data_IF_750507547399
#
_entry.id   IF_750507547399
#
_cell.length_a   1.000
_cell.length_b   1.000
_cell.length_c   1.000
_cell.angle_alpha   90.00
_cell.angle_beta   90.00
_cell.angle_gamma   90.00
#
_symmetry.space_group_name_H-M   'P 1'
#
loop_
_entity.id
_entity.type
_entity.pdbx_description
1 polymer ?
#
# COMPACT_ATOMS: atom_id res chain seq x y z
N UNK A 1 -34.07 12.18 -22.60
CA UNK A 1 -33.10 13.00 -21.41
C UNK A 1 -32.75 12.06 -20.37
N UNK A 2 -32.55 10.54 -20.71
CA UNK A 2 -31.81 9.31 -19.79
C UNK A 2 -30.42 9.12 -20.50
N UNK A 3 -30.27 9.68 -21.80
CA UNK A 3 -28.80 9.25 -22.10
C UNK A 3 -27.43 10.31 -21.70
N UNK A 4 -27.95 11.36 -21.42
CA UNK A 4 -26.66 12.31 -20.73
C UNK A 4 -26.22 12.08 -19.33
N UNK A 5 -26.67 11.72 -18.43
CA UNK A 5 -26.07 11.13 -17.41
C UNK A 5 -25.04 9.90 -17.65
N UNK A 6 -25.72 9.31 -18.42
CA UNK A 6 -24.37 8.10 -18.58
C UNK A 6 -22.65 8.05 -19.06
N UNK A 7 -22.92 9.11 -19.51
CA UNK A 7 -21.63 9.87 -20.39
C UNK A 7 -20.26 10.58 -19.30
N UNK A 8 -20.94 10.84 -17.58
CA UNK A 8 -20.11 11.88 -17.14
C UNK A 8 -19.63 10.90 -15.67
N UNK A 9 -19.42 9.90 -15.92
CA UNK A 9 -18.84 9.00 -14.84
C UNK A 9 -18.06 8.07 -15.17
N UNK A 10 -17.15 8.13 -16.63
CA UNK A 10 -15.73 7.33 -16.79
C UNK A 10 -14.86 7.76 -16.23
N UNK A 11 -14.72 7.48 -15.01
CA UNK A 11 -13.48 7.15 -14.56
C UNK A 11 -12.37 6.66 -15.74
N UNK A 12 -11.36 7.64 -15.74
CA UNK A 12 -10.17 7.05 -17.01
C UNK A 12 -9.61 5.95 -16.26
N UNK A 13 -9.91 4.71 -16.43
CA UNK A 13 -9.14 3.18 -16.18
C UNK A 13 -8.18 3.26 -16.46
N UNK A 14 -7.33 2.96 -16.46
CA UNK A 14 -5.56 2.99 -16.25
C UNK A 14 -5.82 1.24 -17.39
N UNK A 15 -5.43 1.43 -18.76
CA UNK A 15 -5.68 -0.02 -19.57
C UNK A 15 -4.20 -0.08 -19.24
N UNK A 16 -3.33 0.12 -18.84
CA UNK A 16 -1.71 -0.67 -19.13
C UNK A 16 -0.90 0.02 -18.02
N UNK A 17 -0.43 -0.39 -17.23
CA UNK A 17 1.08 -0.29 -16.42
C UNK A 17 2.10 0.25 -16.90
N UNK A 18 3.13 0.82 -16.72
CA UNK A 18 4.63 1.99 -17.68
C UNK A 18 4.96 0.64 -18.79
N UNK A 19 5.48 -0.77 -18.45
CA UNK A 19 6.16 -1.54 -18.89
C UNK A 19 5.26 -3.37 -18.79
N UNK A 20 4.20 -2.89 -18.59
CA UNK A 20 3.28 -4.51 -18.49
C UNK A 20 2.23 -4.66 -18.23
N UNK A 21 1.57 -5.83 -18.52
CA UNK A 21 -0.04 -6.01 -18.07
C UNK A 21 -0.33 -5.58 -17.22
N UNK A 22 -1.72 -4.96 -16.47
CA UNK A 22 -2.03 -4.44 -15.15
C UNK A 22 -2.17 -5.78 -14.45
N UNK A 23 -2.32 -7.04 -14.55
CA UNK A 23 -1.77 -8.22 -13.97
C UNK A 23 -0.92 -8.31 -13.33
N UNK A 24 0.13 -8.20 -13.78
CA UNK A 24 1.28 -8.49 -13.84
C UNK A 24 2.23 -7.39 -12.83
N UNK A 25 1.54 -6.18 -13.45
CA UNK A 25 2.21 -4.89 -12.55
C UNK A 25 1.46 -4.80 -10.96
N UNK A 26 0.02 -5.81 -10.51
CA UNK A 26 -0.28 -6.07 -9.46
C UNK A 26 0.07 -6.99 -8.68
N UNK A 27 0.60 -8.07 -9.67
CA UNK A 27 1.18 -8.95 -8.69
C UNK A 27 2.50 -8.71 -8.36
N UNK A 28 3.59 -7.71 -8.82
CA UNK A 28 4.26 -7.29 -8.99
C UNK A 28 5.00 -6.41 -7.33
N UNK A 29 3.71 -5.53 -7.93
CA UNK A 29 3.16 -4.97 -6.37
C UNK A 29 3.03 -5.73 -5.02
N UNK A 30 1.98 -6.27 -5.02
CA UNK A 30 1.81 -7.60 -4.04
C UNK A 30 2.95 -8.54 -3.65
N UNK A 31 4.09 -8.91 -4.32
CA UNK A 31 5.22 -9.39 -3.79
C UNK A 31 5.96 -8.69 -3.05
N UNK A 32 6.02 -7.32 -3.85
CA UNK A 32 7.07 -6.11 -2.89
C UNK A 32 6.77 -5.84 -1.79
N UNK A 33 4.89 -5.74 -1.49
CA UNK A 33 4.70 -5.30 -0.75
C UNK A 33 4.74 -6.19 0.49
N UNK A 34 4.82 -7.71 0.15
CA UNK A 34 5.05 -8.89 0.61
C UNK A 34 6.32 -9.31 1.39
N UNK A 35 7.26 -8.59 0.40
CA UNK A 35 9.15 -8.20 0.89
C UNK A 35 9.28 -7.28 1.60
N UNK A 36 8.59 -5.98 1.95
CA UNK A 36 8.37 -5.23 2.72
C UNK A 36 7.92 -5.16 4.09
N UNK A 37 6.95 -5.97 3.93
CA UNK A 37 6.44 -6.66 5.16
C UNK A 37 7.05 -6.82 6.58
N UNK A 38 7.76 -8.41 5.71
CA UNK A 38 8.85 -9.52 6.23
C UNK A 38 9.96 -8.19 6.92
N UNK A 39 10.50 -7.43 6.31
CA UNK A 39 11.64 -6.76 6.16
C UNK A 39 11.62 -5.56 7.61
N UNK A 40 10.48 -4.74 7.35
CA UNK A 40 9.52 -4.15 8.61
C UNK A 40 9.53 -5.22 9.63
N UNK A 41 8.67 -5.69 9.86
CA UNK A 41 8.85 -6.75 10.65
C UNK A 41 9.87 -7.77 11.28
N UNK A 42 10.71 -7.97 10.91
CA UNK A 42 12.31 -8.24 11.28
C UNK A 42 12.93 -7.08 12.32
N UNK A 43 12.53 -5.99 11.25
CA UNK A 43 13.18 -4.43 12.29
C UNK A 43 12.26 -3.99 13.62
N UNK A 44 11.00 -4.48 13.49
CA UNK A 44 10.25 -4.27 14.67
C UNK A 44 10.96 -5.46 15.69
N UNK A 45 10.91 -6.45 15.48
CA UNK A 45 11.27 -7.46 16.45
C UNK A 45 12.58 -7.52 17.10
N UNK A 46 13.04 -6.81 16.07
CA UNK A 46 14.50 -5.76 16.54
C UNK A 46 14.69 -5.04 17.77
N UNK A 47 13.61 -4.14 17.54
CA UNK A 47 13.50 -3.40 18.27
C UNK A 47 12.35 -3.77 20.13
N UNK A 48 11.65 -4.57 19.68
CA UNK A 48 10.93 -5.05 20.94
C UNK A 48 11.72 -5.77 21.77
N UNK A 49 13.33 -6.39 21.20
CA UNK A 49 14.42 -6.76 22.57
C UNK A 49 14.78 -5.56 23.36
N UNK A 50 14.62 -5.92 24.76
CA UNK A 50 15.02 -4.68 25.25
C UNK A 50 15.97 -4.70 25.80
N UNK A 51 16.87 -5.87 25.49
CA UNK A 51 18.56 -5.23 25.49
C UNK A 51 19.30 -4.62 24.43
N UNK A 52 18.74 -4.78 23.34
CA UNK A 52 18.73 -3.97 22.40
C UNK A 52 18.76 -2.60 22.15
N UNK A 53 17.42 -2.09 22.53
CA UNK A 53 16.68 -1.23 23.43
C UNK A 53 17.95 -0.26 24.20
N UNK A 54 18.13 -1.05 25.26
CA UNK A 54 19.55 -0.60 26.04
C UNK A 54 20.45 -0.14 25.39
N UNK A 55 21.46 -0.85 24.49
CA UNK A 55 22.54 -0.58 23.61
C UNK A 55 22.33 0.53 22.75
N UNK A 56 20.91 1.03 22.19
CA UNK A 56 20.84 2.01 21.32
C UNK A 56 20.56 3.32 21.41
N UNK A 57 19.77 3.23 23.74
CA UNK A 57 20.02 4.07 24.48
C UNK A 57 21.18 4.61 24.60
N UNK A 58 21.87 3.60 24.76
CA UNK A 58 23.55 4.05 25.51
C UNK A 58 24.28 5.02 24.76
N UNK A 59 23.77 4.44 23.60
CA UNK A 59 24.54 5.23 22.47
C UNK A 59 24.41 6.49 21.94
N UNK A 60 23.05 6.79 22.12
CA UNK A 60 22.37 8.27 21.64
C UNK A 60 22.67 8.68 23.20
N UNK A 61 23.00 8.02 24.45
CA UNK A 61 23.24 8.80 25.83
C UNK A 61 24.42 9.70 25.50
N UNK A 62 25.57 8.69 25.31
CA UNK A 62 27.00 9.12 24.62
C UNK A 62 26.93 10.05 23.87
N UNK A 63 26.38 10.46 23.14
CA UNK A 63 26.31 11.66 21.73
C UNK A 63 25.82 12.63 22.58
N UNK A 64 24.12 12.49 23.38
CA UNK A 64 24.31 13.80 23.98
C UNK A 64 24.68 13.60 25.07
N UNK A 65 25.47 13.38 26.10
CA UNK A 65 26.10 13.71 27.01
C UNK A 65 27.53 14.39 26.48
N UNK A 66 28.25 14.32 25.25
CA UNK A 66 29.33 14.88 24.75
C UNK A 66 28.76 16.21 23.88
N UNK A 67 27.40 16.56 23.55
CA UNK A 67 26.75 17.66 23.46
C UNK A 67 26.85 18.66 24.50
N UNK A 68 26.31 18.07 25.52
CA UNK A 68 26.00 18.79 26.74
C UNK A 68 26.90 18.94 27.32
N UNK A 69 28.07 18.61 27.11
CA UNK A 69 29.30 18.73 27.91
C UNK A 69 30.03 19.82 26.85
N UNK A 70 29.42 20.17 25.56
CA UNK A 70 29.60 21.75 24.60
C UNK A 70 29.44 22.72 25.68
N UNK A 71 28.03 22.66 26.64
CA UNK A 71 27.11 23.69 26.86
C UNK A 71 27.27 23.98 28.31
N UNK A 72 28.14 24.37 28.39
CA UNK A 72 29.22 24.97 29.85
C UNK A 72 28.07 25.09 31.55
N UNK A 73 26.59 24.95 31.12
CA UNK A 73 25.62 26.00 32.48
C UNK A 73 24.48 24.77 32.96
N UNK A 74 24.35 23.30 32.99
CA UNK A 74 23.32 23.20 33.50
C UNK A 74 23.51 21.77 34.13
N UNK A 75 24.71 21.58 34.76
CA UNK A 75 24.36 19.54 34.74
C UNK A 75 24.18 19.35 36.04
N UNK A 76 24.22 19.38 36.91
CA UNK A 76 23.84 18.87 37.93
C UNK A 76 21.96 18.92 38.53
N UNK A 77 21.04 19.34 37.67
CA UNK A 77 19.13 18.96 37.82
C UNK A 77 19.10 18.23 37.14
N UNK A 78 19.63 17.82 35.94
CA UNK A 78 19.30 17.28 34.76
C UNK A 78 19.24 15.08 34.59
N UNK A 79 20.00 14.67 35.92
CA UNK A 79 20.10 13.64 35.56
C UNK A 79 19.26 13.04 36.46
N UNK A 80 18.00 13.24 37.21
CA UNK A 80 17.55 12.52 37.44
C UNK A 80 15.91 12.55 36.70
N UNK A 81 15.87 13.48 35.88
CA UNK A 81 14.86 13.77 34.51
C UNK A 81 15.31 13.30 33.72
N UNK A 82 16.38 13.10 33.34
CA UNK A 82 17.07 12.12 31.93
C UNK A 82 16.71 10.64 32.47
N UNK A 83 17.02 10.45 33.37
CA UNK A 83 16.17 9.25 33.49
C UNK A 83 14.82 8.74 33.96
N UNK A 84 14.29 9.77 34.02
CA UNK A 84 12.69 9.59 33.59
C UNK A 84 12.08 9.57 33.11
N UNK A 85 13.01 10.72 31.53
CA UNK A 85 12.16 10.47 30.42
C UNK A 85 12.64 9.68 29.69
N UNK A 86 13.67 9.04 29.50
CA UNK A 86 14.35 7.73 29.34
C UNK A 86 13.65 6.77 29.31
N UNK A 87 13.08 6.25 30.74
CA UNK A 87 11.69 5.30 31.20
C UNK A 87 10.85 5.19 30.52
N UNK A 88 10.50 6.47 30.22
CA UNK A 88 8.85 7.18 29.78
C UNK A 88 9.60 6.46 27.97
N UNK A 89 10.31 7.10 27.70
CA UNK A 89 10.51 6.86 26.20
C UNK A 89 10.88 5.58 25.73
N UNK A 90 11.41 4.69 26.43
CA UNK A 90 11.41 3.38 26.42
C UNK A 90 10.12 2.92 26.09
N UNK A 91 9.20 2.72 27.15
CA UNK A 91 8.06 2.49 27.38
C UNK A 91 7.15 2.71 26.09
N UNK A 92 7.12 4.21 25.32
CA UNK A 92 6.58 4.23 24.59
C UNK A 92 7.11 3.96 22.96
N UNK A 93 8.39 3.66 22.54
CA UNK A 93 8.75 2.54 21.88
C UNK A 93 8.98 1.24 22.01
N UNK A 94 8.66 0.90 23.13
CA UNK A 94 8.67 -0.52 22.85
C UNK A 94 6.90 -0.66 22.57
N UNK A 95 5.93 0.41 22.75
CA UNK A 95 4.33 -0.12 22.81
C UNK A 95 4.25 0.21 21.38
N UNK A 96 5.39 1.45 20.65
CA UNK A 96 4.90 1.68 19.33
C UNK A 96 5.19 0.07 18.64
N UNK A 97 5.99 -0.20 18.50
CA UNK A 97 7.07 -1.48 18.62
C UNK A 97 5.88 -2.43 18.24
N UNK A 98 5.30 -2.84 19.09
CA UNK A 98 3.98 -3.69 19.21
C UNK A 98 2.97 -3.30 18.29
N UNK A 99 2.53 -1.97 18.11
CA UNK A 99 1.32 -1.35 17.54
C UNK A 99 1.68 -1.64 15.87
N UNK A 100 3.21 -1.31 15.62
CA UNK A 100 4.12 -1.33 14.54
C UNK A 100 3.76 -2.83 13.99
N UNK A 101 4.46 -3.64 14.30
CA UNK A 101 4.05 -5.14 14.11
C UNK A 101 3.04 -5.41 13.93
N UNK A 102 1.89 -5.55 14.51
CA UNK A 102 0.50 -5.33 14.17
C UNK A 102 -0.28 -5.08 12.98
N UNK A 103 0.23 -3.88 12.56
CA UNK A 103 -0.59 -3.26 11.81
C UNK A 103 0.38 -3.94 10.45
N UNK A 104 1.90 -3.90 10.33
CA UNK A 104 2.10 -4.93 9.28
C UNK A 104 2.37 -6.19 9.05
N UNK A 105 1.59 -7.07 10.27
CA UNK A 105 1.05 -8.47 10.16
C UNK A 105 -0.25 -8.24 9.52
N UNK A 106 -1.13 -7.26 10.12
CA UNK A 106 -2.74 -7.12 9.02
C UNK A 106 -2.34 -6.56 7.34
N UNK A 107 -1.50 -5.93 7.24
CA UNK A 107 -0.89 -5.61 6.16
C UNK A 107 -0.30 -6.44 5.33
N UNK A 108 0.79 -7.41 5.64
CA UNK A 108 1.06 -8.47 5.09
C UNK A 108 -0.16 -9.57 4.68
N UNK A 109 -1.02 -9.52 5.31
CA UNK A 109 -2.35 -10.37 5.13
C UNK A 109 -3.01 -10.03 4.20
N UNK A 110 -3.59 -8.42 3.85
CA UNK A 110 -3.79 -7.71 3.01
C UNK A 110 -3.33 -7.80 1.92
N UNK A 111 -1.79 -8.01 1.70
CA UNK A 111 -0.82 -8.17 0.36
C UNK A 111 -1.40 -9.77 -0.04
N UNK A 112 -1.07 -10.52 0.63
CA UNK A 112 -1.59 -12.10 0.46
C UNK A 112 -3.07 -12.55 0.10
N UNK A 113 -4.20 -11.57 0.77
CA UNK A 113 -5.27 -11.81 -0.26
C UNK A 113 -5.46 -10.97 -1.02
N UNK A 114 -4.15 -9.78 -1.67
CA UNK A 114 -4.77 -9.45 -3.17
C UNK A 114 -3.79 -10.16 -4.13
N UNK A 115 -3.01 -10.60 -4.01
CA UNK A 115 -1.55 -11.43 -4.65
C UNK A 115 -2.97 -13.01 -4.96
N UNK A 116 -3.91 -13.30 -3.82
CA UNK A 116 -4.66 -14.52 -4.07
C UNK A 116 -5.83 -13.79 -4.92
N UNK A 117 -6.12 -13.04 -4.79
CA UNK A 117 -7.43 -11.88 -5.37
C UNK A 117 -7.27 -11.89 -6.67
N UNK A 118 -6.07 -11.22 -6.86
CA UNK A 118 -5.33 -11.46 -8.97
C UNK A 118 -5.39 -12.70 -9.20
N UNK A 119 -5.19 -13.69 -8.33
CA UNK A 119 -4.62 -15.01 -8.66
C UNK A 119 -6.30 -15.59 -9.20
N UNK A 120 -7.10 -15.43 -8.78
CA UNK A 120 -8.56 -16.30 -8.41
C UNK A 120 -9.66 -15.25 -9.52
N UNK A 121 -8.77 -13.74 -9.83
CA UNK A 121 -10.15 -12.85 -10.29
C UNK A 121 -11.20 -12.35 -9.55
N UNK A 122 -11.21 -12.70 -8.31
CA UNK A 122 -12.20 -12.09 -7.48
C UNK A 122 -12.06 -10.84 -7.13
N UNK A 123 -12.73 -9.69 -7.52
CA UNK A 123 -12.83 -8.55 -7.29
C UNK A 123 -12.73 -8.03 -5.28
N UNK A 124 -13.38 -9.54 -4.88
CA UNK A 124 -13.77 -9.02 -3.12
C UNK A 124 -12.86 -9.10 -2.21
N UNK A 125 -11.44 -9.96 -2.77
CA UNK A 125 -10.23 -10.13 -1.99
C UNK A 125 -9.53 -9.13 -1.95
N UNK A 126 -9.43 -8.15 -3.31
CA UNK A 126 -8.50 -7.06 -3.64
C UNK A 126 -9.19 -5.98 -2.44
N UNK A 127 -10.32 -5.37 -2.21
CA UNK A 127 -10.78 -4.57 -1.54
C UNK A 127 -10.13 -4.07 -0.06
N UNK A 128 -10.01 -5.39 0.92
CA UNK A 128 -9.04 -4.98 2.28
C UNK A 128 -7.75 -4.37 1.87
N UNK A 129 -7.25 -4.59 0.90
CA UNK A 129 -6.16 -4.49 0.70
C UNK A 129 -6.13 -2.62 -0.12
N UNK A 130 -6.97 -2.67 -1.05
CA UNK A 130 -7.66 -1.24 -1.33
C UNK A 130 -7.58 -0.13 -0.22
N UNK A 131 -7.96 -0.74 0.33
CA UNK A 131 -8.98 0.24 1.75
C UNK A 131 -7.82 0.41 2.77
N UNK A 132 -7.26 -0.34 3.39
CA UNK A 132 -5.64 -0.25 3.84
C UNK A 132 -4.61 0.91 3.14
N UNK A 133 -4.53 0.73 2.29
CA UNK A 133 -3.26 1.29 1.53
C UNK A 133 -4.04 2.07 1.57
N UNK A 134 -5.17 3.11 1.24
CA UNK A 134 -5.71 4.46 1.26
C UNK A 134 -5.74 4.97 2.47
N UNK A 135 -5.88 4.03 3.37
CA UNK A 135 -5.88 4.33 4.87
C UNK A 135 -4.18 4.46 5.23
N UNK A 136 -3.45 4.10 5.01
CA UNK A 136 -1.83 3.93 4.85
C UNK A 136 -1.26 5.09 4.17
N UNK A 137 -1.65 5.31 2.92
CA UNK A 137 -1.30 6.57 2.09
C UNK A 137 -1.71 7.94 2.78
N UNK A 138 -2.88 8.28 3.46
CA UNK A 138 -3.12 9.25 4.12
C UNK A 138 -2.39 9.65 5.42
N UNK A 139 -2.16 8.15 5.96
CA UNK A 139 -1.46 8.51 7.30
C UNK A 139 -0.25 8.85 7.05
N UNK A 140 0.48 8.40 6.13
CA UNK A 140 1.88 8.44 6.14
C UNK A 140 2.02 10.24 5.42
N UNK A 141 0.89 11.13 4.66
CA UNK A 141 1.02 12.06 4.49
C UNK A 141 1.01 12.99 5.74
N UNK A 142 0.35 13.03 6.52
CA UNK A 142 -0.30 13.31 7.86
C UNK A 142 1.44 13.35 8.84
N UNK A 143 1.48 12.27 8.48
CA UNK A 143 2.85 12.07 9.47
C UNK A 143 4.29 12.90 8.68
N UNK A 144 4.24 12.94 7.14
CA UNK A 144 5.40 13.53 6.57
C UNK A 144 4.81 15.06 6.59
N UNK A 145 3.57 15.39 6.86
CA UNK A 145 3.45 17.31 7.06
C UNK A 145 3.83 17.44 8.51
N UNK A 146 3.16 16.94 9.38
CA UNK A 146 3.81 17.13 10.67
C UNK A 146 5.36 17.01 11.01
N UNK A 147 6.38 15.57 10.74
CA UNK A 147 7.67 15.75 10.25
C UNK A 147 8.18 17.00 10.03
N UNK A 148 8.05 17.65 8.45
CA UNK A 148 8.29 18.73 7.60
C UNK A 148 8.25 19.61 8.69
N UNK A 149 6.93 20.01 9.58
CA UNK A 149 6.86 21.22 10.15
C UNK A 149 7.53 21.38 11.50
N UNK A 150 8.37 19.97 12.14
CA UNK A 150 9.16 20.04 13.22
C UNK A 150 10.74 20.30 12.94
N UNK A 151 10.99 19.52 11.64
CA UNK A 151 11.96 20.04 11.24
C UNK A 151 12.46 21.37 11.04
N UNK A 152 11.74 22.25 9.87
CA UNK A 152 11.66 23.92 9.84
C UNK A 152 11.52 23.97 10.81
N UNK A 153 10.83 23.65 12.11
CA UNK A 153 10.67 24.82 13.45
C UNK A 153 12.64 24.33 14.17
N UNK A 154 12.97 23.47 14.12
CA UNK A 154 14.69 22.84 14.86
C UNK A 154 15.39 22.85 13.93
N UNK A 155 15.70 22.78 12.60
CA UNK A 155 16.92 22.90 12.00
C UNK A 155 16.81 24.38 11.09
N UNK A 156 15.54 24.75 10.92
CA UNK A 156 15.82 25.83 10.02
C UNK A 156 15.38 25.56 8.46
N UNK A 157 15.90 26.29 7.12
CA UNK A 157 16.28 25.88 5.82
C UNK A 157 17.22 25.61 6.06
N UNK A 158 17.42 23.77 5.98
CA UNK A 158 18.38 23.24 5.63
C UNK A 158 18.79 22.35 4.06
N UNK A 159 20.07 21.75 4.11
CA UNK A 159 19.53 21.30 2.94
C UNK A 159 18.98 19.48 3.21
N UNK A 160 19.26 19.31 4.50
CA UNK A 160 18.33 18.21 4.69
C UNK A 160 17.17 17.89 4.85
N UNK A 161 16.54 19.21 4.77
CA UNK A 161 14.94 19.57 4.67
C UNK A 161 14.68 19.22 3.56
N UNK A 162 15.44 19.90 2.50
CA UNK A 162 15.10 20.01 1.05
C UNK A 162 14.98 18.45 0.66
N UNK A 163 16.18 17.79 0.91
CA UNK A 163 16.18 15.90 0.44
C UNK A 163 15.08 15.81 1.26
N UNK A 164 14.55 15.43 2.29
CA UNK A 164 13.93 14.72 3.27
C UNK A 164 12.62 14.95 2.16
N UNK A 165 12.08 16.55 2.16
CA UNK A 165 10.72 16.28 1.34
C UNK A 165 10.62 15.83 -0.33
N UNK A 166 12.09 15.64 -1.06
CA UNK A 166 12.45 15.30 -2.16
C UNK A 166 12.17 13.70 -2.04
N UNK A 167 12.59 13.01 -1.22
CA UNK A 167 12.44 11.64 -0.81
C UNK A 167 11.15 11.15 -0.52
N UNK A 168 10.33 11.91 0.14
CA UNK A 168 8.84 12.02 0.79
C UNK A 168 7.82 12.16 -0.20
N UNK A 169 8.18 13.25 -1.26
CA UNK A 169 7.23 13.27 -2.25
C UNK A 169 7.21 12.13 -3.36
N UNK A 170 8.74 11.40 -3.64
CA UNK A 170 8.82 10.64 -4.59
C UNK A 170 8.36 9.32 -4.13
N UNK A 171 8.55 9.30 -2.88
CA UNK A 171 7.73 7.48 -2.22
C UNK A 171 5.98 8.14 -2.14
N UNK A 172 5.87 9.12 -1.74
CA UNK A 172 3.95 9.18 -1.75
C UNK A 172 3.54 8.97 -3.80
N UNK A 173 4.10 9.72 -4.68
CA UNK A 173 3.58 9.60 -5.50
C UNK A 173 3.88 7.73 -6.12
N UNK A 174 4.73 7.12 -6.00
CA UNK A 174 5.29 5.55 -6.29
C UNK A 174 3.94 5.06 -5.30
N UNK A 175 3.65 5.57 -4.06
CA UNK A 175 2.84 5.11 -3.39
C UNK A 175 1.14 4.86 -3.96
N UNK A 176 0.91 6.39 -4.75
CA UNK A 176 -0.73 6.86 -5.29
C UNK A 176 -0.89 5.57 -5.99
N UNK A 177 0.39 5.71 -6.88
CA UNK A 177 0.68 5.32 -8.32
C UNK A 177 0.49 3.72 -8.27
N UNK A 178 0.68 2.66 -7.36
CA UNK A 178 0.70 1.81 -6.81
C UNK A 178 -1.00 1.67 -6.30
N UNK A 179 -1.46 2.26 -5.86
CA UNK A 179 -2.66 1.75 -5.77
C UNK A 179 -3.63 2.31 -6.54
N UNK A 180 -3.41 3.30 -7.69
CA UNK A 180 -4.56 3.32 -8.68
C UNK A 180 -4.13 2.31 -9.69
N UNK A 181 -3.27 1.52 -9.77
CA UNK A 181 -3.29 0.77 -10.53
C UNK A 181 -3.52 -1.04 -9.91
N UNK A 182 -3.73 -0.81 -8.92
CA UNK A 182 -4.68 -1.77 -8.07
C UNK A 182 -6.33 -1.45 -8.16
N UNK A 183 -6.56 -0.21 -8.17
CA UNK A 183 -7.70 0.55 -8.00
C UNK A 183 -8.84 0.30 -9.58
N UNK A 184 -7.38 0.27 -10.59
CA UNK A 184 -7.72 -0.41 -11.82
C UNK A 184 -8.16 -1.43 -12.11
N UNK A 185 -7.38 -2.68 -11.60
CA UNK A 185 -7.80 -3.85 -12.13
C UNK A 185 -9.17 -4.13 -11.00
N UNK A 186 -9.32 -3.54 -10.11
CA UNK A 186 -10.20 -3.85 -9.15
C UNK A 186 -11.49 -3.30 -10.16
N UNK A 187 -11.54 -2.06 -10.62
CA UNK A 187 -12.51 -1.89 -11.60
C UNK A 187 -12.83 -2.90 -12.73
N UNK A 188 -11.94 -3.36 -13.52
CA UNK A 188 -11.82 -4.31 -14.48
C UNK A 188 -12.71 -5.73 -14.21
N UNK A 189 -11.78 -5.71 -12.74
CA UNK A 189 -12.90 -7.14 -12.72
C UNK A 189 -14.05 -7.42 -12.03
N UNK A 190 -14.69 -6.29 -11.40
CA UNK A 190 -15.96 -5.53 -11.27
C UNK A 190 -16.55 -5.60 -12.34
N UNK A 191 -16.24 -4.70 -13.41
CA UNK A 191 -16.96 -4.78 -14.50
C UNK A 191 -17.07 -6.62 -15.41
N UNK A 192 -15.94 -6.73 -15.51
CA UNK A 192 -16.26 -8.30 -15.91
C UNK A 192 -17.13 -9.33 -15.52
N UNK A 193 -17.42 -9.36 -14.40
CA UNK A 193 -18.34 -9.90 -13.14
C UNK A 193 -19.37 -8.90 -13.21
N UNK A 194 -19.97 -8.39 -13.20
CA UNK A 194 -20.94 -7.48 -13.56
C UNK A 194 -21.57 -7.81 -14.90
N UNK A 195 -20.91 -7.93 -15.94
CA UNK A 195 -21.34 -8.37 -17.22
C UNK A 195 -21.60 -9.90 -17.20
N UNK A 196 -20.72 -10.71 -16.82
CA UNK A 196 -21.46 -12.40 -16.54
C UNK A 196 -22.50 -12.57 -15.95
N UNK A 197 -22.95 -11.78 -14.82
CA UNK A 197 -24.34 -11.97 -14.34
C UNK A 197 -25.35 -11.55 -15.00
N UNK A 198 -25.21 -10.30 -15.63
CA UNK A 198 -26.43 -10.35 -16.40
C UNK A 198 -26.83 -11.19 -17.38
N UNK A 199 -25.17 -11.63 -18.26
CA UNK A 199 -25.34 -12.32 -19.41
C UNK A 199 -25.73 -14.08 -19.04
N UNK A 200 -25.63 -14.47 -17.96
CA UNK A 200 -25.99 -16.21 -17.25
C UNK A 200 -27.43 -15.82 -16.74
N UNK A 201 -27.96 -14.65 -16.39
CA UNK A 201 -29.59 -14.48 -15.95
C UNK A 201 -29.93 -15.53 -14.49
N UNK A 202 -28.96 -15.54 -14.15
CA UNK A 202 -28.82 -15.99 -12.33
C UNK A 202 -27.57 -15.37 -12.04
N UNK A 203 -28.02 -15.08 -10.24
CA UNK A 203 -27.10 -15.08 -9.39
C UNK A 203 -25.92 -16.06 -9.52
N UNK A 204 -24.70 -15.94 -10.19
CA UNK A 204 -24.11 -16.80 -10.31
C UNK A 204 -23.06 -16.32 -9.26
N UNK A 205 -23.36 -17.43 -8.10
CA UNK A 205 -22.13 -17.73 -6.92
C UNK A 205 -21.21 -18.67 -7.69
N UNK A 206 -20.56 -17.78 -8.86
CA UNK A 206 -19.38 -19.15 -8.99
C UNK A 206 -18.05 -18.43 -8.06
N UNK A 207 -17.83 -19.70 -7.23
CA UNK A 207 -16.81 -20.41 -6.74
C UNK A 207 -15.58 -20.32 -7.71
N UNK A 208 -14.92 -19.74 -7.50
CA UNK A 208 -13.56 -19.38 -8.63
C UNK A 208 -13.21 -20.83 -9.16
N UNK A 209 -13.53 -21.63 -10.27
CA UNK A 209 -13.10 -22.34 -11.38
C UNK A 209 -12.16 -21.76 -12.42
N UNK A 210 -10.99 -21.94 -12.01
CA UNK A 210 -9.79 -21.20 -13.48
C UNK A 210 -9.67 -22.06 -14.65
N UNK A 211 -10.71 -22.81 -14.83
CA UNK A 211 -10.25 -24.07 -16.07
C UNK A 211 -11.53 -23.54 -17.32
N UNK A 212 -12.57 -23.27 -16.84
CA UNK A 212 -13.62 -23.10 -17.88
C UNK A 212 -13.73 -22.36 -18.90
N UNK A 213 -13.31 -21.56 -18.37
CA UNK A 213 -12.94 -20.45 -20.02
C UNK A 213 -12.44 -20.96 -21.99
N UNK A 214 -11.68 -22.24 -21.46
CA UNK A 214 -11.42 -22.42 -22.49
C UNK A 214 -12.47 -23.38 -23.83
N UNK A 215 -13.68 -23.90 -22.56
CA UNK A 215 -14.76 -24.39 -23.20
C UNK A 215 -16.15 -23.45 -23.53
N UNK A 216 -16.33 -22.38 -23.21
CA UNK A 216 -16.79 -21.16 -23.48
C UNK A 216 -16.79 -21.28 -25.20
N UNK A 217 -15.47 -21.54 -25.44
CA UNK A 217 -15.11 -20.87 -26.91
C UNK A 217 -15.64 -21.85 -27.80
N UNK A 218 -15.85 -23.41 -27.00
CA UNK A 218 -16.26 -24.35 -27.99
C UNK A 218 -18.05 -24.25 -27.51
N UNK A 219 -18.10 -24.33 -26.69
CA UNK A 219 -19.51 -23.68 -26.62
C UNK A 219 -20.33 -22.82 -27.52
N UNK A 220 -19.46 -22.20 -27.55
CA UNK A 220 -19.67 -20.78 -28.89
C UNK A 220 -19.51 -21.10 -30.29
N UNK A 221 -19.25 -22.23 -30.80
CA UNK A 221 -18.83 -22.86 -31.84
C UNK A 221 -19.81 -23.88 -32.15
N UNK A 222 -20.83 -24.77 -30.98
CA UNK A 222 -21.75 -25.59 -30.97
C UNK A 222 -23.07 -25.03 -31.58
N UNK A 223 -23.12 -23.54 -31.11
CA UNK A 223 -23.77 -22.95 -31.00
C UNK A 223 -24.22 -22.09 -32.65
N UNK A 224 -24.17 -22.26 -33.77
CA UNK A 224 -24.56 -21.70 -35.16
C UNK A 224 -25.03 -20.53 -35.34
N UNK A 225 -24.40 -19.64 -34.49
CA UNK A 225 -24.82 -18.29 -34.08
C UNK A 225 -23.89 -17.31 -34.87
N UNK A 226 -23.24 -17.62 -35.86
CA UNK A 226 -21.55 -17.50 -36.46
C UNK A 226 -22.50 -17.78 -37.87
N UNK A 227 -23.38 -16.71 -38.18
CA UNK A 227 -23.83 -16.55 -39.67
C UNK A 227 -22.47 -15.70 -40.00
N UNK A 228 -21.91 -16.03 -41.47
CA UNK A 228 -20.42 -15.68 -41.81
C UNK A 228 -21.17 -14.18 -42.39
N UNK A 229 -20.64 -13.31 -42.08
CA UNK A 229 -20.52 -11.75 -42.36
C UNK A 229 -19.74 -11.56 -43.80
N UNK A 230 -20.72 -12.28 -44.50
CA UNK A 230 -20.90 -12.01 -45.60
C UNK A 230 -20.07 -10.60 -46.19
N UNK A 231 -19.00 -10.38 -46.09
CA UNK A 231 -18.56 -8.61 -46.83
C UNK A 231 -18.68 -8.68 -48.58
N UNK A 232 -19.85 -8.52 -48.86
CA UNK A 232 -20.35 -8.03 -50.24
C UNK A 232 -19.39 -6.55 -50.57
N UNK A 233 -18.17 -6.77 -51.32
CA UNK A 233 -17.31 -5.57 -52.10
C UNK A 233 -18.37 -5.38 -53.00
N UNK A 234 -19.06 -4.06 -53.34
CA UNK A 234 -19.73 -3.28 -54.58
C UNK A 234 -18.63 -2.45 -54.69
N UNK A 235 -18.58 -2.18 -56.04
CA UNK A 235 -17.42 -1.90 -56.94
C UNK A 235 -17.49 -0.29 -57.02
#
# INVERSE_FOLDING_TARGET
NSTLSDQNERMTVLKRCLCCELKTGSILIGILGVVLAIGTMMFSVKHMNPKQARNNFHELNSYIEKFLESEDEGILFRGEELSRIQASLREVTQNTAIIVFTLDMVYALANLLMLHGVRTKSHRKLVPWIVLTAVKTGVLITIMGFGCYILLLVVGYSLYFVLYILVMILVSVVLVYSWLVVLSLYQILKADNDRLQRESGYPLIIYGYPGIHRDYRRVLQHQNLLKPLVYTEEC
#
